data_IF_746787881283
#
_entry.id   IF_746787881283
#
_cell.length_a   1.000
_cell.length_b   1.000
_cell.length_c   1.000
_cell.angle_alpha   90.00
_cell.angle_beta   90.00
_cell.angle_gamma   90.00
#
_symmetry.space_group_name_H-M   'P 1'
#
loop_
_entity.id
_entity.type
_entity.pdbx_description
1 polymer ?
#
# COMPACT_ATOMS: atom_id res chain seq x y z
N UNK A 1 12.53 2.73 6.47
CA UNK A 1 13.23 1.63 6.75
C UNK A 1 13.13 1.11 8.22
N UNK A 2 12.60 -0.25 8.65
CA UNK A 2 12.57 -0.97 9.92
C UNK A 2 14.30 -0.97 10.82
N UNK A 3 14.14 -1.43 11.75
CA UNK A 3 15.53 -1.40 13.10
C UNK A 3 16.07 -2.39 12.43
N UNK A 4 15.92 -3.54 12.06
CA UNK A 4 16.46 -4.23 11.40
C UNK A 4 16.85 -4.59 10.27
N UNK A 5 16.60 -3.54 9.37
CA UNK A 5 16.86 -3.30 7.91
C UNK A 5 18.13 -2.43 7.67
N UNK A 6 19.21 -2.70 6.64
CA UNK A 6 20.51 -1.71 6.18
C UNK A 6 20.56 -1.61 4.92
N UNK A 7 20.86 -0.28 4.81
CA UNK A 7 21.47 -0.06 3.44
C UNK A 7 22.62 -0.53 2.94
N UNK A 8 22.66 -1.08 1.92
CA UNK A 8 24.02 -1.22 0.59
C UNK A 8 24.55 0.09 1.02
N UNK A 9 26.35 -0.21 0.77
CA UNK A 9 27.33 0.76 1.30
C UNK A 9 26.98 1.81 0.41
N UNK A 10 26.59 1.33 -1.33
CA UNK A 10 26.08 2.31 -2.72
C UNK A 10 24.84 2.77 -2.76
N UNK A 11 23.88 2.54 -1.40
CA UNK A 11 22.32 2.68 -2.32
C UNK A 11 22.31 4.21 -2.22
N UNK A 12 22.76 5.17 -1.69
CA UNK A 12 21.74 6.53 -1.85
C UNK A 12 23.20 6.84 -3.20
N UNK A 13 24.05 6.50 -3.72
CA UNK A 13 24.65 6.63 -4.55
C UNK A 13 24.08 6.48 -6.15
N UNK A 14 23.05 4.80 -5.86
CA UNK A 14 22.43 4.81 -6.96
C UNK A 14 21.34 5.42 -7.43
N UNK A 15 20.31 5.64 -5.95
CA UNK A 15 19.42 6.13 -5.73
C UNK A 15 19.70 7.78 -6.20
N UNK A 16 20.66 8.42 -5.92
CA UNK A 16 21.14 9.79 -6.86
C UNK A 16 21.34 9.26 -8.54
N UNK A 17 22.10 8.75 -8.70
CA UNK A 17 22.31 8.60 -10.42
C UNK A 17 21.14 8.37 -11.01
N UNK A 18 20.34 7.69 -10.56
CA UNK A 18 18.82 7.05 -10.97
C UNK A 18 18.26 8.30 -11.20
N UNK A 19 18.07 8.94 -10.24
CA UNK A 19 17.38 10.18 -10.20
C UNK A 19 17.85 10.97 -10.87
N UNK A 20 19.27 11.31 -11.04
CA UNK A 20 19.93 12.22 -12.23
C UNK A 20 19.13 12.10 -13.57
N UNK A 21 19.22 10.85 -13.82
CA UNK A 21 18.85 10.01 -15.26
C UNK A 21 17.51 10.60 -15.38
N UNK A 22 16.63 11.17 -14.54
CA UNK A 22 15.22 11.44 -14.81
C UNK A 22 15.29 13.12 -15.46
N UNK A 23 15.21 13.58 -16.97
CA UNK A 23 15.01 14.35 -17.52
C UNK A 23 14.67 15.45 -16.74
N UNK A 24 15.14 16.72 -16.59
CA UNK A 24 15.36 17.89 -15.37
C UNK A 24 13.41 18.55 -15.50
N UNK A 25 13.08 18.16 -16.93
CA UNK A 25 12.24 18.61 -17.18
C UNK A 25 10.83 17.97 -16.52
N UNK A 26 11.29 16.78 -16.55
CA UNK A 26 9.77 15.38 -16.11
C UNK A 26 10.23 15.04 -14.50
N UNK A 27 10.92 15.65 -13.53
CA UNK A 27 11.36 15.37 -12.52
C UNK A 27 10.42 15.41 -11.50
N UNK A 28 9.09 16.57 -11.74
CA UNK A 28 7.96 17.22 -10.96
C UNK A 28 7.05 16.43 -11.00
N UNK A 29 6.99 15.38 -11.93
CA UNK A 29 5.76 14.30 -12.06
C UNK A 29 6.68 13.07 -11.04
N UNK A 30 8.14 13.47 -10.38
CA UNK A 30 8.18 11.61 -9.88
C UNK A 30 8.17 12.24 -8.60
N UNK A 31 7.87 11.19 -7.62
CA UNK A 31 7.95 11.11 -6.54
C UNK A 31 9.22 10.90 -6.04
N UNK A 32 10.53 9.84 -6.41
CA UNK A 32 11.53 9.51 -6.43
C UNK A 32 11.81 8.32 -7.03
N UNK A 33 12.90 7.79 -6.44
CA UNK A 33 13.81 6.26 -6.92
C UNK A 33 13.18 5.32 -6.03
N UNK A 34 12.82 3.67 -6.51
CA UNK A 34 13.01 2.64 -5.59
C UNK A 34 13.48 2.04 -6.10
N UNK A 35 14.26 0.98 -5.13
CA UNK A 35 14.88 -0.33 -5.46
C UNK A 35 14.63 -1.40 -4.81
N UNK A 36 15.62 -2.63 -4.46
CA UNK A 36 15.21 -3.95 -4.22
C UNK A 36 15.75 -3.92 -2.89
N UNK A 37 15.18 -4.86 -1.95
CA UNK A 37 15.71 -5.69 -1.02
C UNK A 37 15.80 -6.64 -1.24
N UNK A 38 17.05 -7.22 -1.02
CA UNK A 38 17.17 -8.78 -0.71
C UNK A 38 17.33 -9.03 1.11
N UNK A 39 17.44 -10.51 1.03
CA UNK A 39 18.19 -11.09 2.16
C UNK A 39 19.47 -11.28 1.83
N UNK A 40 20.01 -11.59 3.41
CA UNK A 40 21.65 -11.54 3.04
C UNK A 40 21.77 -12.64 2.60
N UNK A 41 21.70 -13.49 1.83
CA UNK A 41 21.97 -14.72 0.87
C UNK A 41 21.94 -14.27 -0.49
N UNK A 42 21.55 -12.80 -0.80
CA UNK A 42 21.66 -12.16 -1.91
C UNK A 42 20.49 -12.68 -2.85
N UNK A 43 18.62 -13.15 -2.26
CA UNK A 43 18.02 -13.73 -2.64
C UNK A 43 16.60 -12.73 -2.56
N UNK A 44 16.39 -11.94 -3.82
CA UNK A 44 15.24 -10.86 -3.28
C UNK A 44 14.04 -10.91 -2.52
N UNK A 45 13.63 -10.29 -1.86
CA UNK A 45 12.31 -10.13 -1.77
C UNK A 45 11.66 -9.84 -2.36
N UNK A 46 10.73 -10.91 -2.63
CA UNK A 46 9.27 -10.91 -3.69
C UNK A 46 9.98 -11.14 -4.99
N UNK A 47 9.58 -10.24 -5.84
CA UNK A 47 9.65 -10.23 -7.30
C UNK A 47 10.35 -8.89 -7.75
N UNK A 48 11.81 -9.26 -8.32
CA UNK A 48 12.05 -7.98 -9.81
C UNK A 48 11.14 -7.24 -10.79
N UNK A 49 11.22 -5.81 -10.39
CA UNK A 49 10.78 -5.11 -11.75
C UNK A 49 10.63 -5.65 -13.04
N UNK A 50 9.27 -5.31 -14.21
CA UNK A 50 9.71 -5.95 -15.41
C UNK A 50 10.55 -5.48 -16.48
N UNK A 51 11.19 -4.66 -15.51
CA UNK A 51 12.35 -4.06 -16.58
C UNK A 51 13.39 -3.30 -15.52
N UNK A 52 14.69 -3.43 -16.20
CA UNK A 52 15.87 -2.60 -14.98
C UNK A 52 15.11 -1.28 -14.84
N UNK A 53 14.97 -0.53 -15.40
CA UNK A 53 14.61 0.60 -15.00
C UNK A 53 13.10 0.86 -15.65
N UNK A 54 12.34 1.13 -15.03
CA UNK A 54 10.58 1.31 -14.84
C UNK A 54 10.24 2.67 -14.22
N UNK A 55 9.74 3.43 -15.14
CA UNK A 55 8.96 4.65 -14.54
C UNK A 55 7.63 3.95 -14.94
N UNK A 56 7.09 4.46 -13.80
CA UNK A 56 5.77 3.93 -13.42
C UNK A 56 4.89 4.27 -11.83
N UNK A 57 3.55 3.98 -11.29
CA UNK A 57 3.28 4.11 -10.22
C UNK A 57 2.84 2.20 -9.59
N UNK A 58 3.06 2.61 -8.32
CA UNK A 58 2.87 1.52 -7.31
C UNK A 58 1.32 0.77 -7.79
N UNK A 59 0.58 1.37 -7.87
CA UNK A 59 -0.75 0.48 -8.19
C UNK A 59 -0.28 -0.51 -9.86
N UNK A 60 -0.36 0.63 -10.44
CA UNK A 60 0.08 -0.14 -12.11
C UNK A 60 1.41 -1.60 -11.54
N UNK A 61 2.33 -1.33 -10.88
CA UNK A 61 3.17 -2.43 -10.45
C UNK A 61 2.88 -3.32 -9.25
N UNK A 62 2.22 -3.30 -8.61
CA UNK A 62 1.73 -4.18 -7.85
C UNK A 62 -0.17 -4.86 -8.27
N UNK A 63 -0.55 -3.78 -9.24
CA UNK A 63 -1.80 -4.48 -9.91
C UNK A 63 -1.78 -4.87 -11.07
N UNK A 64 -1.09 -4.37 -11.93
CA UNK A 64 -0.76 -4.60 -13.71
C UNK A 64 0.03 -6.13 -13.38
N UNK A 65 1.87 -5.24 -13.11
CA UNK A 65 2.45 -6.21 -13.14
C UNK A 65 2.85 -7.41 -12.29
N UNK A 66 1.85 -7.38 -10.88
CA UNK A 66 1.81 -8.36 -9.63
C UNK A 66 3.27 -8.46 -9.43
N UNK A 67 4.32 -7.17 -9.13
CA UNK A 67 5.23 -7.23 -8.18
C UNK A 67 5.21 -7.33 -6.92
N UNK A 68 5.52 -8.28 -6.42
CA UNK A 68 5.47 -8.85 -4.85
C UNK A 68 7.05 -8.70 -3.71
N UNK A 69 6.77 -8.61 -2.55
CA UNK A 69 8.01 -8.22 -1.44
C UNK A 69 7.84 -6.76 -1.25
N UNK A 70 8.36 -6.19 -0.29
CA UNK A 70 8.80 -5.12 -0.16
C UNK A 70 9.79 -4.69 -0.75
N UNK A 71 10.03 -3.18 -1.04
CA UNK A 71 10.89 -2.14 -2.20
C UNK A 71 10.82 -0.83 -0.92
N UNK A 72 12.17 -0.65 -1.30
CA UNK A 72 12.79 0.49 -0.90
C UNK A 72 13.01 1.65 -1.54
N UNK A 73 12.21 2.95 -0.84
CA UNK A 73 12.24 4.07 -1.52
C UNK A 73 12.71 5.16 -1.12
N UNK A 74 13.30 6.09 -2.03
CA UNK A 74 13.93 7.29 -1.42
C UNK A 74 12.68 8.09 -2.09
N UNK A 75 12.13 9.37 -1.07
CA UNK A 75 11.19 10.37 -2.07
C UNK A 75 11.55 11.72 -1.37
N UNK A 76 11.20 12.38 -2.33
CA UNK A 76 11.28 13.89 -2.31
C UNK A 76 10.30 14.37 -1.64
N UNK A 77 11.44 14.94 -0.15
CA UNK A 77 10.74 15.50 1.38
C UNK A 77 9.63 16.31 1.11
N UNK A 78 9.52 17.48 0.04
CA UNK A 78 8.36 18.46 -0.31
C UNK A 78 7.39 17.64 -0.24
N UNK A 79 7.30 16.35 -1.66
CA UNK A 79 5.86 15.39 -1.57
C UNK A 79 5.75 15.08 -0.12
N UNK A 80 6.56 14.13 0.29
CA UNK A 80 5.98 13.87 1.65
C UNK A 80 5.70 15.16 2.50
N UNK A 81 6.13 15.97 2.19
CA UNK A 81 5.33 16.86 3.76
C UNK A 81 3.93 17.13 3.37
N UNK A 82 3.59 17.42 1.88
CA UNK A 82 1.89 17.32 1.55
C UNK A 82 1.16 16.71 1.75
N UNK A 83 1.70 14.83 2.31
CA UNK A 83 0.78 14.14 2.42
C UNK A 83 1.34 13.40 3.65
N UNK A 84 0.84 13.84 4.90
CA UNK A 84 1.14 13.57 6.17
C UNK A 84 0.39 12.42 6.58
N UNK A 85 0.34 11.41 7.37
CA UNK A 85 0.05 10.69 7.98
C UNK A 85 -1.43 10.86 8.47
N UNK A 86 -2.13 10.46 8.77
CA UNK A 86 -3.65 11.12 9.44
C UNK A 86 -2.86 10.42 10.95
N UNK A 87 -3.26 10.97 11.82
CA UNK A 87 -3.04 10.84 13.53
C UNK A 87 -4.46 10.48 14.12
N UNK A 88 -5.48 10.73 13.71
CA UNK A 88 -6.64 10.52 14.52
C UNK A 88 -7.62 9.37 13.92
N UNK A 89 -6.96 8.19 12.96
CA UNK A 89 -7.23 7.08 12.60
C UNK A 89 -7.51 5.85 13.68
N UNK A 90 -5.93 5.89 14.48
CA UNK A 90 -6.04 4.64 15.75
C UNK A 90 -4.51 4.66 15.76
N UNK A 91 -4.28 3.39 16.86
CA UNK A 91 -2.99 2.95 16.59
C UNK A 91 -2.22 2.47 15.78
N UNK A 92 -2.92 2.08 14.68
CA UNK A 92 -2.18 1.20 13.46
C UNK A 92 -2.72 1.73 12.53
N UNK A 93 -2.23 2.65 11.59
CA UNK A 93 -2.36 3.28 10.47
C UNK A 93 -1.30 2.44 9.08
N UNK A 94 -2.40 1.72 8.27
CA UNK A 94 -1.28 1.36 7.02
C UNK A 94 -0.78 2.77 6.01
N UNK A 95 -0.17 2.19 5.81
CA UNK A 95 1.60 3.44 4.98
C UNK A 95 0.90 3.59 3.71
N UNK A 96 -0.27 2.57 3.28
CA UNK A 96 -0.47 2.07 1.91
C UNK A 96 -1.28 3.59 1.52
N UNK A 97 -2.05 3.90 2.52
CA UNK A 97 -2.69 5.50 2.74
C UNK A 97 -2.39 6.40 1.86
N UNK A 98 -1.04 6.82 2.39
CA UNK A 98 -0.07 7.77 2.04
C UNK A 98 0.31 7.40 0.70
N UNK A 99 0.96 6.35 0.23
CA UNK A 99 1.33 5.22 -0.74
C UNK A 99 0.28 5.48 -2.39
N UNK A 100 -0.97 5.49 -1.40
CA UNK A 100 -1.69 5.57 -2.89
C UNK A 100 -2.63 7.05 -3.21
N UNK A 101 -2.25 7.75 -1.94
CA UNK A 101 -2.44 9.13 -2.31
C UNK A 101 -1.75 9.86 -2.98
N UNK A 102 -0.07 9.40 -3.02
CA UNK A 102 1.17 10.41 -3.58
C UNK A 102 1.03 9.19 -5.51
N UNK A 103 0.53 8.05 -5.05
CA UNK A 103 0.65 7.27 -6.63
C UNK A 103 -0.31 7.67 -7.57
N UNK A 104 -1.43 8.36 -7.34
CA UNK A 104 -2.46 9.48 -8.23
C UNK A 104 -1.84 10.07 -8.90
N UNK A 105 -1.16 10.49 -8.66
CA UNK A 105 -0.12 12.07 -8.57
C UNK A 105 1.36 12.03 -9.53
N UNK A 106 1.96 11.10 -8.71
CA UNK A 106 3.47 11.03 -9.23
C UNK A 106 3.54 9.79 -9.72
N UNK A 107 5.05 9.20 -10.32
CA UNK A 107 5.55 8.56 -11.11
C UNK A 107 6.86 7.94 -10.04
N UNK A 108 7.10 6.93 -10.00
CA UNK A 108 8.56 6.25 -8.88
C UNK A 108 9.26 5.87 -10.25
N UNK A 109 10.37 6.40 -10.24
CA UNK A 109 11.61 5.36 -10.73
C UNK A 109 12.00 4.20 -10.25
N UNK A 110 11.43 2.99 -10.76
CA UNK A 110 12.11 1.67 -9.67
C UNK A 110 13.19 1.08 -10.74
N UNK A 111 13.76 0.64 -9.88
CA UNK A 111 14.87 0.09 -10.95
C UNK A 111 15.43 -1.23 -10.25
N UNK A 112 16.10 -2.01 -10.98
CA UNK A 112 16.35 -3.72 -10.37
C UNK A 112 18.02 -3.93 -9.57
N UNK A 113 18.21 -2.88 -8.99
CA UNK A 113 19.28 -2.43 -8.10
C UNK A 113 18.94 -3.11 -6.66
N UNK A 114 19.84 -3.87 -5.95
CA UNK A 114 19.87 -4.17 -4.38
C UNK A 114 20.13 -2.81 -3.91
N UNK A 115 19.38 -2.12 -3.07
CA UNK A 115 19.76 -0.71 -2.62
C UNK A 115 19.63 -1.03 -0.75
N UNK A 116 19.00 -2.19 0.04
CA UNK A 116 18.99 -2.35 1.42
C UNK A 116 19.08 -4.12 1.21
N UNK A 117 18.94 -4.69 2.85
CA UNK A 117 19.23 -5.96 2.98
C UNK A 117 17.96 -5.81 4.32
N UNK A 118 17.18 -6.90 4.07
CA UNK A 118 16.45 -7.50 5.00
C UNK A 118 16.50 -8.10 5.84
N UNK A 119 16.53 -8.26 7.37
CA UNK A 119 16.73 -9.78 8.15
C UNK A 119 15.45 -10.27 7.76
N UNK A 120 15.33 -11.32 8.00
CA UNK A 120 14.19 -12.51 8.21
C UNK A 120 14.09 -12.61 9.16
N UNK A 121 12.67 -12.17 9.47
CA UNK A 121 11.95 -12.43 11.40
C UNK A 121 10.83 -13.76 10.99
N UNK A 122 10.71 -14.39 11.64
CA UNK A 122 9.65 -15.76 11.88
C UNK A 122 8.51 -15.40 12.11
N UNK A 123 8.11 -14.09 13.00
CA UNK A 123 7.21 -13.63 13.65
C UNK A 123 6.75 -12.68 12.87
N UNK A 124 6.52 -11.69 11.70
CA UNK A 124 6.57 -10.51 11.40
C UNK A 124 4.41 -10.37 11.70
N UNK A 125 4.62 -8.96 11.88
CA UNK A 125 2.97 -8.28 11.72
C UNK A 125 2.53 -8.81 11.03
N UNK A 126 2.08 -9.32 9.73
CA UNK A 126 1.39 -9.78 8.90
C UNK A 126 0.85 -10.86 8.83
N UNK A 127 1.00 -11.64 10.31
CA UNK A 127 -0.12 -12.82 10.32
C UNK A 127 -1.16 -12.25 11.21
N UNK A 128 -0.80 -11.14 12.12
CA UNK A 128 -1.56 -10.61 13.33
C UNK A 128 -2.55 -9.53 11.79
N UNK A 129 -2.18 -9.43 11.20
CA UNK A 129 -2.51 -7.65 10.14
C UNK A 129 -4.15 -8.32 10.06
N UNK A 130 -4.82 -9.19 9.68
CA UNK A 130 -5.85 -9.34 9.65
C UNK A 130 -7.29 -8.60 10.90
N UNK A 131 -6.97 -9.20 12.16
CA UNK A 131 -6.96 -8.71 13.39
C UNK A 131 -6.93 -6.95 13.55
N UNK A 132 -5.26 -6.95 13.22
CA UNK A 132 -4.86 -6.09 13.31
C UNK A 132 -5.86 -4.15 12.34
N UNK A 133 -6.15 -4.86 11.40
CA UNK A 133 -6.81 -4.13 10.93
C UNK A 133 -8.68 -3.81 11.09
N UNK A 134 -8.93 -4.82 11.61
CA UNK A 134 -9.81 -5.22 12.66
C UNK A 134 -10.35 -4.43 13.45
N UNK A 135 -9.14 -4.45 14.23
CA UNK A 135 -8.91 -3.82 15.66
C UNK A 135 -8.56 -1.88 15.23
N UNK A 136 -8.39 -1.89 14.05
CA UNK A 136 -8.17 -0.18 13.53
C UNK A 136 -9.17 0.10 12.25
N UNK A 137 -10.20 0.03 12.68
CA UNK A 137 -11.29 -0.07 11.22
C UNK A 137 -11.39 1.22 10.26
N UNK A 138 -11.34 2.22 10.97
CA UNK A 138 -11.10 3.63 10.24
C UNK A 138 -10.14 3.62 9.17
N UNK A 139 -8.92 3.22 9.94
CA UNK A 139 -7.89 3.38 9.06
C UNK A 139 -7.52 2.00 7.78
N UNK A 140 -8.53 0.95 8.15
CA UNK A 140 -8.54 0.00 7.07
C UNK A 140 -9.83 0.57 6.12
N UNK A 141 -10.51 0.91 6.48
CA UNK A 141 -11.92 1.61 5.25
C UNK A 141 -11.04 2.46 4.97
N UNK A 142 -10.21 3.72 5.05
CA UNK A 142 -9.71 4.78 4.04
C UNK A 142 -8.53 3.90 3.46
N UNK A 143 -8.07 3.47 3.97
CA UNK A 143 -7.05 1.88 2.95
C UNK A 143 -7.59 1.60 1.46
N UNK A 144 -9.27 1.43 1.78
CA UNK A 144 -10.00 0.44 0.66
C UNK A 144 -10.47 1.80 -0.11
N UNK A 145 -10.92 2.83 0.54
CA UNK A 145 -11.78 4.03 -0.15
C UNK A 145 -10.17 4.52 -0.56
N UNK A 146 -8.94 4.94 -0.60
CA UNK A 146 -7.91 5.31 -1.15
C UNK A 146 -7.72 4.53 -2.79
N UNK A 147 -8.05 3.20 -2.56
CA UNK A 147 -7.52 1.94 -3.70
C UNK A 147 -8.95 2.42 -4.36
N UNK A 148 -9.88 1.78 -3.93
CA UNK A 148 -11.17 2.14 -4.96
C UNK A 148 -11.46 3.46 -5.87
N UNK A 149 -10.67 5.04 -5.20
CA UNK A 149 -10.48 5.66 -5.81
C UNK A 149 -9.22 6.22 -6.81
N UNK A 150 -8.36 5.33 -7.07
CA UNK A 150 -7.02 5.15 -7.94
C UNK A 150 -7.18 5.18 -9.05
N UNK A 151 -8.54 5.54 -9.16
CA UNK A 151 -8.55 5.78 -11.13
C UNK A 151 -7.91 5.22 -11.87
N UNK A 152 -7.41 3.72 -11.37
CA UNK A 152 -7.00 2.78 -12.63
C UNK A 152 -7.80 1.46 -12.35
N UNK A 153 -7.94 0.74 -13.47
CA UNK A 153 -8.58 -0.59 -13.32
C UNK A 153 -7.68 -1.53 -12.51
N UNK A 154 -8.52 -1.53 -11.97
CA UNK A 154 -8.27 -2.95 -10.65
C UNK A 154 -8.86 -4.57 -11.27
N UNK A 155 -7.61 -5.38 -11.13
CA UNK A 155 -8.37 -6.76 -10.91
C UNK A 155 -9.80 -7.33 -10.52
N UNK A 156 -10.45 -7.85 -11.17
CA UNK A 156 -11.84 -8.21 -10.77
C UNK A 156 -11.79 -8.56 -8.74
N UNK A 157 -11.12 -9.50 -8.78
CA UNK A 157 -10.77 -10.26 -7.92
C UNK A 157 -10.26 -9.19 -6.17
N UNK A 158 -9.80 -7.66 -6.37
CA UNK A 158 -8.76 -7.22 -6.12
C UNK A 158 -9.72 -6.17 -5.60
N UNK A 159 -10.43 -5.71 -6.75
CA UNK A 159 -11.51 -4.86 -6.79
C UNK A 159 -12.74 -5.34 -6.04
N UNK A 160 -13.64 -6.71 -5.63
CA UNK A 160 -14.26 -7.26 -5.50
C UNK A 160 -14.34 -7.39 -4.02
N UNK A 161 -13.01 -8.22 -3.51
CA UNK A 161 -12.08 -8.29 -2.58
C UNK A 161 -12.62 -6.51 -1.88
N UNK A 162 -11.66 -5.30 -2.24
CA UNK A 162 -11.97 -4.36 -1.92
C UNK A 162 -13.17 -3.89 -1.25
N UNK A 163 -14.13 -3.72 -1.97
CA UNK A 163 -15.57 -3.42 -1.96
C UNK A 163 -16.03 -4.23 -0.34
N UNK A 164 -15.96 -5.29 -0.76
CA UNK A 164 -15.85 -6.30 0.51
C UNK A 164 -15.68 -5.83 2.45
N UNK A 165 -14.22 -5.38 2.02
CA UNK A 165 -13.46 -5.02 2.73
C UNK A 165 -13.79 -3.43 3.63
N UNK A 166 -14.09 -2.87 2.26
CA UNK A 166 -14.46 -1.30 3.02
C UNK A 166 -16.09 -1.28 3.66
N UNK A 167 -16.87 -2.05 3.03
CA UNK A 167 -18.07 -2.49 3.92
C UNK A 167 -18.10 -2.67 5.30
N UNK A 168 -17.40 -4.23 5.35
CA UNK A 168 -16.48 -4.85 6.47
C UNK A 168 -15.95 -3.64 7.41
N UNK A 169 -15.51 -2.80 7.48
CA UNK A 169 -14.69 -1.67 7.99
C UNK A 169 -15.24 -0.53 8.37
N UNK A 170 -16.21 -0.11 7.41
CA UNK A 170 -17.02 0.63 7.75
C UNK A 170 -18.19 0.74 8.74
N UNK A 171 -18.73 -0.62 8.80
CA UNK A 171 -19.58 -1.24 9.57
C UNK A 171 -18.83 -1.26 10.94
N UNK A 172 -17.56 -1.96 11.01
CA UNK A 172 -16.78 -1.39 12.29
C UNK A 172 -16.73 -0.48 12.60
N UNK A 173 -16.21 0.47 11.67
CA UNK A 173 -16.38 2.06 11.76
C UNK A 173 -17.40 2.47 12.43
N UNK A 174 -18.54 2.16 12.61
CA UNK A 174 -19.99 2.61 12.58
C UNK A 174 -20.58 3.99 11.47
N UNK A 175 -19.54 3.87 10.24
CA UNK A 175 -20.22 4.43 9.45
C UNK A 175 -21.45 4.06 8.66
N UNK A 176 -22.65 5.15 8.28
CA UNK A 176 -23.87 4.93 8.07
C UNK A 176 -23.81 4.30 6.38
N UNK A 177 -24.78 3.85 6.08
CA UNK A 177 -25.11 3.32 4.88
C UNK A 177 -25.47 4.09 4.20
N UNK A 178 -25.90 5.63 4.29
CA UNK A 178 -26.05 6.43 3.25
C UNK A 178 -24.59 7.06 2.92
N UNK A 179 -23.81 7.03 4.05
CA UNK A 179 -22.31 8.23 3.56
C UNK A 179 -21.59 6.76 2.64
N UNK A 180 -21.27 5.41 3.23
CA UNK A 180 -20.75 4.21 2.27
C UNK A 180 -21.08 3.86 1.12
N UNK A 181 -22.54 4.14 0.86
CA UNK A 181 -23.22 4.38 -0.25
C UNK A 181 -22.89 5.72 -1.37
N UNK A 182 -22.78 7.05 -0.92
CA UNK A 182 -22.51 8.24 -1.53
C UNK A 182 -20.88 8.13 -1.81
N UNK A 183 -19.91 7.11 -1.02
CA UNK A 183 -18.38 7.47 -1.22
C UNK A 183 -17.99 6.21 -2.49
N UNK A 184 -19.08 5.32 -2.49
CA UNK A 184 -18.71 4.66 -3.45
C UNK A 184 -18.86 4.68 -5.27
N UNK A 185 -17.38 4.47 -6.09
CA UNK A 185 -17.45 4.90 -7.23
C UNK A 185 -18.26 4.17 -8.33
N UNK A 186 -18.88 2.99 -7.24
CA UNK A 186 -19.90 1.90 -7.85
C UNK A 186 -21.20 1.33 -7.17
N UNK A 187 -21.90 1.95 -7.27
CA UNK A 187 -23.32 1.58 -5.98
C UNK A 187 -23.36 -0.01 -6.59
N UNK A 188 -23.48 0.25 -7.71
CA UNK A 188 -23.47 -1.74 -8.30
C UNK A 188 -23.22 -2.44 -7.30
N UNK A 189 -21.46 -2.50 -7.69
CA UNK A 189 -20.89 -3.30 -7.38
C UNK A 189 -20.78 -3.10 -5.30
N UNK A 190 -20.94 -1.89 -5.38
CA UNK A 190 -20.81 -2.09 -3.74
C UNK A 190 -22.19 -2.85 -3.22
N UNK A 191 -23.24 -2.73 -3.63
CA UNK A 191 -24.27 -3.45 -3.63
C UNK A 191 -24.21 -5.21 -3.47
N UNK A 192 -23.68 -5.49 -4.72
CA UNK A 192 -23.52 -7.01 -4.85
C UNK A 192 -22.71 -7.62 -3.83
N UNK A 193 -21.29 -6.60 -3.50
CA UNK A 193 -20.49 -7.24 -2.08
C UNK A 193 -20.83 -7.07 -1.01
N UNK A 194 -21.98 -6.50 -0.74
CA UNK A 194 -21.94 -5.86 0.87
C UNK A 194 -22.50 -7.14 1.79
N UNK A 195 -23.18 -7.78 1.23
CA UNK A 195 -23.27 -8.99 1.94
C UNK A 195 -22.61 -9.96 2.65
N UNK A 196 -21.47 -10.00 1.53
CA UNK A 196 -19.81 -10.20 1.81
C UNK A 196 -19.46 -9.69 3.28
N UNK A 197 -19.06 -8.59 3.04
CA UNK A 197 -19.32 -7.54 3.91
C UNK A 197 -19.51 -7.43 4.87
N UNK A 198 -21.21 -7.56 5.56
CA UNK A 198 -21.50 -7.73 6.54
C UNK A 198 -21.13 -9.08 7.39
N UNK A 199 -21.24 -10.11 6.62
CA UNK A 199 -20.68 -11.75 6.80
C UNK A 199 -19.37 -11.49 7.65
N UNK A 200 -18.61 -10.42 7.16
CA UNK A 200 -16.63 -10.45 7.24
C UNK A 200 -16.99 -9.43 8.91
N UNK A 201 -17.71 -8.36 8.84
CA UNK A 201 -17.71 -7.71 10.11
C UNK A 201 -18.18 -8.64 11.03
N UNK A 202 -19.32 -8.98 10.91
CA UNK A 202 -20.22 -10.17 12.03
C UNK A 202 -19.15 -10.76 12.53
N UNK A 203 -18.19 -12.01 11.73
CA UNK A 203 -17.09 -12.33 11.94
C UNK A 203 -15.88 -11.77 12.74
N UNK A 204 -15.32 -10.92 12.57
CA UNK A 204 -14.88 -10.23 13.47
C UNK A 204 -15.19 -9.33 14.41
N UNK A 205 -16.16 -9.21 14.72
CA UNK A 205 -16.74 -8.80 16.22
C UNK A 205 -17.26 -9.88 16.80
N UNK A 206 -17.18 -11.27 16.08
CA UNK A 206 -17.14 -11.94 17.21
C UNK A 206 -15.34 -12.60 17.56
N UNK A 207 -14.70 -12.55 17.07
CA UNK A 207 -13.38 -12.67 17.10
C UNK A 207 -12.56 -11.42 18.09
N UNK A 208 -13.02 -9.95 18.41
CA UNK A 208 -12.52 -9.24 18.83
C UNK A 208 -13.05 -9.16 20.58
N UNK A 209 -14.38 -9.90 20.30
CA UNK A 209 -14.95 -10.41 22.00
C UNK A 209 -14.15 -11.40 22.65
N UNK A 210 -13.87 -12.42 21.79
CA UNK A 210 -13.43 -13.37 22.10
C UNK A 210 -12.04 -14.23 21.87
N UNK A 211 -10.91 -13.57 22.22
CA UNK A 211 -9.55 -13.57 21.71
C UNK A 211 -8.73 -14.60 22.19
N UNK A 212 -9.22 -15.90 21.67
CA UNK A 212 -8.49 -16.93 21.95
C UNK A 212 -7.06 -16.86 22.18
#
# INVERSE_FOLDING_TARGET
MDSDDWYVPQAFERFLIHWQNIPQREREKFLGVCGLFAYESGEIVGTKFPHDVLDSNDFILKYQHKVTGDKLSVIRTEIMRNYPFPDDLGKFIPESIVWYRMAKRYHTRFVNEIVAIKEYQSEGLTDKGVLLHAANPAAARLTRYELLHAGIPLPFSVRFKSYANYTRYSLLAQVTLRQQFAEMPSKLFWALTFPLGCALAMRDCFLLRWPS
#
